data_IF_439691633822
#
_entry.id   IF_439691633822
#
_cell.length_a   1.000
_cell.length_b   1.000
_cell.length_c   1.000
_cell.angle_alpha   90.00
_cell.angle_beta   90.00
_cell.angle_gamma   90.00
#
_symmetry.space_group_name_H-M   'P 1'
#
loop_
_entity.id
_entity.type
_entity.pdbx_description
1 polymer ?
#
# COMPACT_ATOMS: atom_id res chain seq x y z
N UNK A 1 -20.09 17.93 -24.49
CA UNK A 1 -19.80 16.63 -23.75
C UNK A 1 -18.30 16.33 -23.27
N UNK A 2 -17.53 16.32 -22.21
CA UNK A 2 -16.61 16.11 -21.49
C UNK A 2 -15.99 14.20 -21.62
N UNK A 3 -15.27 14.64 -23.02
CA UNK A 3 -14.78 12.90 -23.13
C UNK A 3 -14.23 12.56 -21.98
N UNK A 4 -14.58 11.06 -21.58
CA UNK A 4 -14.55 10.67 -20.54
C UNK A 4 -12.92 10.03 -20.79
N UNK A 5 -12.29 10.37 -19.68
CA UNK A 5 -10.45 10.01 -19.73
C UNK A 5 -10.04 7.99 -19.30
N UNK A 6 -10.52 7.74 -20.50
CA UNK A 6 -10.32 6.30 -20.55
C UNK A 6 -8.97 5.78 -20.84
N UNK A 7 -9.00 4.79 -20.54
CA UNK A 7 -7.51 3.84 -20.76
C UNK A 7 -7.86 2.18 -20.63
N UNK A 8 -6.71 1.55 -21.23
CA UNK A 8 -6.73 -0.09 -21.38
C UNK A 8 -7.69 -0.71 -19.84
N UNK A 9 -7.13 0.06 -19.01
CA UNK A 9 -8.15 -0.36 -17.86
C UNK A 9 -9.25 -0.58 -17.59
N UNK A 10 -9.66 0.64 -18.14
CA UNK A 10 -11.33 0.58 -18.25
C UNK A 10 -11.81 -0.06 -19.37
N UNK A 11 -11.43 -0.68 -20.14
CA UNK A 11 -11.60 -1.97 -21.31
C UNK A 11 -11.35 -3.33 -20.56
N UNK A 12 -10.25 -3.51 -20.22
CA UNK A 12 -10.55 -4.69 -19.07
C UNK A 12 -11.12 -4.83 -18.16
N UNK A 13 -11.50 -4.33 -17.21
CA UNK A 13 -12.11 -4.34 -16.18
C UNK A 13 -13.62 -3.86 -16.51
N UNK A 14 -13.89 -3.27 -17.25
CA UNK A 14 -15.63 -2.66 -17.57
C UNK A 14 -15.55 -1.10 -16.81
N UNK A 15 -14.83 -0.85 -16.43
CA UNK A 15 -14.99 0.87 -15.48
C UNK A 15 -14.71 1.98 -16.40
N UNK A 16 -15.60 3.11 -16.06
CA UNK A 16 -15.42 4.34 -16.64
C UNK A 16 -13.88 5.32 -16.52
N UNK A 17 -13.59 4.93 -15.25
CA UNK A 17 -12.47 5.77 -14.89
C UNK A 17 -11.23 4.88 -14.57
N UNK A 18 -9.67 5.09 -14.43
CA UNK A 18 -8.88 4.34 -14.41
C UNK A 18 -8.05 4.28 -13.16
N UNK A 19 -9.13 4.34 -12.38
CA UNK A 19 -9.41 4.18 -10.91
C UNK A 19 -9.34 3.22 -10.11
N UNK A 20 -8.15 2.54 -9.12
CA UNK A 20 -9.11 1.51 -7.81
C UNK A 20 -8.84 2.17 -6.48
N UNK A 21 -9.90 1.33 -5.99
CA UNK A 21 -9.68 1.61 -4.61
C UNK A 21 -8.96 0.27 -3.95
N UNK A 22 -7.97 0.29 -3.23
CA UNK A 22 -7.57 -0.89 -2.38
C UNK A 22 -8.33 -1.70 -1.54
N UNK A 23 -8.43 -2.83 -1.60
CA UNK A 23 -9.18 -3.45 -0.78
C UNK A 23 -8.25 -3.51 0.52
N UNK A 24 -8.70 -2.67 1.86
CA UNK A 24 -8.16 -2.38 3.19
C UNK A 24 -8.84 -2.82 4.47
N UNK A 25 -8.31 -4.03 4.90
CA UNK A 25 -8.68 -4.97 6.20
C UNK A 25 -9.33 -3.68 6.81
N UNK A 26 -10.49 -3.65 7.58
CA UNK A 26 -11.35 -3.19 8.25
C UNK A 26 -12.07 -1.39 7.86
N UNK A 27 -11.67 -1.43 6.47
CA UNK A 27 -11.73 -0.15 5.61
C UNK A 27 -13.00 -0.54 4.49
N UNK A 28 -12.83 -1.49 3.62
CA UNK A 28 -13.37 -1.53 2.45
C UNK A 28 -14.55 -2.09 2.67
N UNK A 29 -14.96 -2.03 3.28
CA UNK A 29 -16.59 -2.30 3.30
C UNK A 29 -17.27 -2.48 2.26
N UNK A 30 -18.68 -3.32 1.85
CA UNK A 30 -19.74 -3.35 0.80
C UNK A 30 -19.85 -1.34 0.70
N UNK A 31 -20.04 -0.67 1.47
CA UNK A 31 -20.60 0.65 1.31
C UNK A 31 -19.24 2.01 0.42
N UNK A 32 -18.34 1.41 0.63
CA UNK A 32 -16.96 2.29 0.08
C UNK A 32 -17.10 1.53 -1.15
N UNK A 33 -17.16 0.18 -1.23
CA UNK A 33 -17.00 -0.75 -2.57
C UNK A 33 -18.12 -0.04 -3.42
N UNK A 34 -19.11 -0.16 -3.08
CA UNK A 34 -20.43 0.21 -3.55
C UNK A 34 -20.28 1.77 -4.22
N UNK A 35 -20.07 2.90 -3.55
CA UNK A 35 -19.87 3.67 -3.73
C UNK A 35 -19.31 4.01 -4.63
N UNK A 36 -17.77 3.85 -4.48
CA UNK A 36 -16.63 3.96 -5.61
C UNK A 36 -17.25 3.43 -6.99
N UNK A 37 -18.06 1.63 -6.97
CA UNK A 37 -18.16 1.74 -8.25
C UNK A 37 -19.05 2.30 -8.90
N UNK A 38 -20.29 3.23 -8.60
CA UNK A 38 -21.32 4.22 -8.99
C UNK A 38 -20.57 5.22 -8.97
N UNK A 39 -18.72 5.76 -8.74
CA UNK A 39 -18.70 6.84 -9.66
C UNK A 39 -17.70 6.58 -10.48
N UNK A 40 -17.68 4.77 -11.16
CA UNK A 40 -17.02 4.98 -12.36
C UNK A 40 -16.05 4.16 -12.16
N UNK A 41 -15.16 4.03 -10.63
CA UNK A 41 -14.09 3.62 -10.65
C UNK A 41 -14.25 2.00 -10.13
N UNK A 42 -13.05 1.27 -9.86
CA UNK A 42 -13.43 0.06 -9.00
C UNK A 42 -13.23 0.02 -8.06
N UNK A 43 -14.08 -0.27 -7.50
CA UNK A 43 -14.54 -0.70 -5.82
C UNK A 43 -13.98 -2.29 -5.76
N UNK A 44 -13.02 -2.48 -4.51
CA UNK A 44 -12.82 -3.65 -4.32
C UNK A 44 -12.70 -3.97 -2.05
N UNK A 45 -13.37 -5.02 -2.49
CA UNK A 45 -13.83 -5.44 -1.01
C UNK A 45 -13.04 -5.89 -0.21
N UNK A 46 -12.41 -5.92 1.46
CA UNK A 46 -11.54 -5.98 1.54
C UNK A 46 -11.81 -7.90 2.60
N UNK A 47 -11.53 -9.04 1.60
CA UNK A 47 -12.57 -10.34 2.27
C UNK A 47 -10.78 -11.09 3.14
N UNK A 48 -10.44 -10.36 3.99
CA UNK A 48 -9.13 -10.12 4.21
C UNK A 48 -9.09 -11.83 5.41
N UNK A 49 -9.17 -12.76 5.59
CA UNK A 49 -9.67 -13.81 6.90
C UNK A 49 -10.85 -14.12 6.70
N UNK A 50 -11.53 -13.97 5.93
CA UNK A 50 -12.88 -13.69 6.52
C UNK A 50 -13.83 -15.18 6.01
N UNK A 51 -15.00 -15.24 6.91
CA UNK A 51 -15.30 -16.76 6.69
C UNK A 51 -15.92 -16.58 5.16
N UNK A 52 -16.10 -17.71 4.54
CA UNK A 52 -16.81 -18.11 3.47
C UNK A 52 -18.40 -17.63 3.32
N UNK A 53 -19.16 -17.74 4.41
CA UNK A 53 -20.81 -16.78 3.99
C UNK A 53 -20.53 -16.04 4.67
N UNK A 54 -19.71 -15.27 5.25
CA UNK A 54 -19.42 -13.72 5.68
C UNK A 54 -19.20 -12.83 4.24
N UNK A 55 -17.94 -13.55 3.52
CA UNK A 55 -17.78 -12.97 2.28
C UNK A 55 -18.68 -13.16 1.18
N UNK A 56 -19.42 -14.11 0.94
CA UNK A 56 -21.18 -13.95 0.55
C UNK A 56 -21.59 -13.14 0.46
N UNK A 57 -22.54 -12.84 1.63
CA UNK A 57 -23.30 -11.99 2.63
C UNK A 57 -22.78 -11.13 2.06
N UNK A 58 -21.34 -10.36 2.01
CA UNK A 58 -20.80 -9.01 1.66
C UNK A 58 -20.77 -8.60 0.02
N UNK A 59 -20.85 -9.47 -0.86
CA UNK A 59 -20.75 -9.93 -2.05
C UNK A 59 -22.16 -9.26 -2.25
N UNK A 60 -23.24 -10.23 -2.26
CA UNK A 60 -24.30 -9.82 -1.95
C UNK A 60 -25.18 -8.48 -1.96
N UNK A 61 -24.36 -7.88 -0.21
CA UNK A 61 -24.90 -6.51 0.04
C UNK A 61 -24.09 -5.64 -0.52
N UNK A 62 -22.50 -5.48 -1.46
CA UNK A 62 -22.30 -4.70 -3.26
C UNK A 62 -23.70 -5.04 -3.92
N UNK A 63 -24.18 -6.19 -4.82
CA UNK A 63 -25.07 -6.26 -5.36
C UNK A 63 -26.31 -5.01 -5.26
N UNK A 64 -26.56 -5.53 -3.97
CA UNK A 64 -27.48 -4.41 -3.49
C UNK A 64 -28.09 -3.30 -3.54
N UNK A 65 -26.41 -2.73 -3.24
CA UNK A 65 -25.63 -1.58 -3.42
C UNK A 65 -25.39 -1.19 -5.06
N UNK A 66 -25.24 -1.60 -6.03
CA UNK A 66 -24.58 -1.52 -6.89
C UNK A 66 -24.51 -2.00 -8.26
N UNK A 67 -25.05 -2.17 -9.74
CA UNK A 67 -25.06 -3.18 -10.93
C UNK A 67 -23.74 -2.99 -11.17
N UNK A 68 -22.77 -1.84 -11.28
CA UNK A 68 -21.70 -1.46 -11.32
C UNK A 68 -20.62 -2.59 -10.96
N UNK A 69 -19.54 -3.21 -11.80
CA UNK A 69 -18.12 -3.78 -11.45
C UNK A 69 -17.48 -3.69 -10.16
N UNK A 70 -17.42 -4.77 -9.66
CA UNK A 70 -16.28 -4.20 -8.14
C UNK A 70 -15.60 -5.89 -8.04
N UNK A 71 -14.40 -5.88 -7.26
CA UNK A 71 -13.27 -6.61 -6.66
C UNK A 71 -13.50 -6.97 -5.54
N UNK A 72 -13.28 -8.07 -5.39
CA UNK A 72 -12.73 -9.06 -4.11
C UNK A 72 -11.46 -9.82 -3.84
N UNK A 73 -10.90 -8.51 -2.58
CA UNK A 73 -9.68 -8.64 -2.42
C UNK A 73 -9.03 -10.14 -1.37
N UNK A 74 -8.00 -10.76 -1.58
CA UNK A 74 -7.77 -11.92 -0.92
C UNK A 74 -5.98 -11.13 -0.57
N UNK A 75 -5.37 -12.09 0.65
CA UNK A 75 -4.39 -12.83 0.77
C UNK A 75 -3.93 -14.23 0.42
N UNK A 76 -2.43 -14.14 -0.27
CA UNK A 76 -2.45 -15.38 -0.93
C UNK A 76 -0.82 -16.11 -0.14
N UNK A 77 -0.33 -14.61 0.44
CA UNK A 77 0.95 -14.96 0.59
C UNK A 77 1.45 -16.47 1.55
N UNK A 78 2.15 -17.25 1.52
CA UNK A 78 2.07 -18.57 2.17
C UNK A 78 2.28 -18.36 3.58
N UNK A 79 3.22 -17.55 4.23
CA UNK A 79 3.88 -17.35 5.08
C UNK A 79 2.44 -16.56 6.22
N UNK A 80 1.89 -15.96 5.80
CA UNK A 80 0.36 -15.09 6.06
C UNK A 80 -0.95 -16.58 6.29
N UNK A 81 -0.42 -17.76 5.39
CA UNK A 81 -1.92 -18.11 5.40
C UNK A 81 -1.44 -19.74 6.95
N UNK A 82 -2.96 -19.34 7.26
CA UNK A 82 -2.28 -20.97 8.36
C UNK A 82 -2.54 -21.84 7.57
N UNK A 83 -2.28 -23.17 8.37
CA UNK A 83 -2.10 -23.12 9.15
C UNK A 83 -0.63 -22.93 10.03
N UNK A 84 0.27 -22.26 10.47
CA UNK A 84 1.11 -22.29 12.01
C UNK A 84 0.28 -23.35 12.90
N UNK A 85 0.90 -24.09 12.83
CA UNK A 85 0.03 -24.82 14.61
C UNK A 85 0.87 -24.07 15.34
N UNK A 86 0.12 -23.71 16.57
CA UNK A 86 0.43 -22.85 17.85
C UNK A 86 0.92 -23.73 18.41
N UNK A 87 1.15 -24.64 18.51
CA UNK A 87 1.68 -25.82 19.29
C UNK A 87 4.07 -26.21 18.97
N UNK A 88 3.61 -25.79 17.60
CA UNK A 88 4.77 -25.81 17.59
C UNK A 88 5.58 -24.61 18.02
N UNK A 89 5.14 -23.53 17.89
CA UNK A 89 6.34 -22.47 18.46
C UNK A 89 6.89 -22.71 19.87
N UNK A 90 7.66 -22.44 19.62
CA UNK A 90 8.95 -21.97 20.79
C UNK A 90 8.51 -21.38 22.19
N UNK A 91 8.44 -22.17 23.07
CA UNK A 91 8.14 -21.53 24.16
C UNK A 91 8.14 -20.13 24.71
N UNK A 92 9.75 -20.12 24.71
CA UNK A 92 10.69 -18.78 24.70
C UNK A 92 9.81 -17.28 23.64
N UNK A 93 9.69 -17.84 22.53
CA UNK A 93 9.14 -16.90 21.51
C UNK A 93 7.62 -16.99 22.06
N UNK A 94 6.98 -17.46 21.98
CA UNK A 94 5.37 -17.25 22.84
C UNK A 94 5.39 -16.02 23.92
N UNK A 95 6.54 -16.86 25.22
CA UNK A 95 6.43 -15.79 26.04
C UNK A 95 7.03 -14.34 25.77
N UNK A 96 7.94 -14.34 25.05
CA UNK A 96 8.39 -13.01 24.61
C UNK A 96 7.40 -11.79 23.83
N UNK A 97 6.88 -12.36 22.85
CA UNK A 97 5.60 -12.07 22.38
C UNK A 97 4.21 -11.72 22.92
N UNK A 98 3.90 -12.34 23.90
CA UNK A 98 2.64 -11.91 24.85
C UNK A 98 3.49 -11.63 26.27
N UNK A 99 4.37 -11.42 26.34
CA UNK A 99 5.37 -10.15 27.47
C UNK A 99 5.36 -8.78 26.96
N UNK A 100 6.00 -8.66 25.46
CA UNK A 100 5.78 -7.41 24.47
C UNK A 100 4.00 -7.02 24.68
N UNK A 101 3.16 -7.85 24.19
CA UNK A 101 1.79 -7.53 24.16
C UNK A 101 1.22 -7.40 25.03
N UNK A 102 1.38 -7.92 26.43
CA UNK A 102 0.99 -7.60 27.70
C UNK A 102 1.12 -6.37 28.42
N UNK A 103 2.36 -5.57 27.70
CA UNK A 103 2.37 -4.07 28.17
C UNK A 103 0.88 -3.45 27.37
N UNK A 104 0.56 -3.47 26.66
CA UNK A 104 -0.48 -2.40 25.88
C UNK A 104 -1.68 -2.84 26.21
N UNK A 105 -1.93 -4.49 26.43
CA UNK A 105 -3.07 -5.08 27.38
C UNK A 105 -3.11 -3.85 29.12
N UNK A 106 -2.16 -4.56 29.39
CA UNK A 106 -2.53 -3.24 30.84
C UNK A 106 -2.58 -1.81 30.70
N UNK A 107 -1.94 -1.80 30.01
CA UNK A 107 -2.81 -0.05 29.31
C UNK A 107 -4.11 0.32 28.60
N UNK A 108 -4.47 -0.75 28.24
CA UNK A 108 -5.90 -0.73 27.48
C UNK A 108 -6.56 -1.50 28.32
N UNK A 109 -6.57 -1.90 29.58
CA UNK A 109 -7.34 -2.70 30.53
C UNK A 109 -8.06 -3.79 29.70
N UNK A 110 -7.13 -4.61 29.91
CA UNK A 110 -7.36 -5.55 28.95
C UNK A 110 -6.58 -6.93 29.69
N UNK A 111 -6.70 -8.23 30.21
CA UNK A 111 -6.17 -9.46 30.66
C UNK A 111 -5.13 -9.86 30.22
N UNK A 112 -3.68 -10.31 30.65
CA UNK A 112 -2.65 -10.68 30.60
C UNK A 112 -2.94 -12.24 29.70
N UNK A 113 -2.02 -12.55 28.65
CA UNK A 113 -2.31 -13.87 27.84
C UNK A 113 -1.01 -14.49 28.44
N UNK A 114 -0.55 -15.68 28.28
CA UNK A 114 0.32 -16.58 27.86
C UNK A 114 0.48 -17.13 27.58
N UNK A 115 -0.43 -17.92 26.87
CA UNK A 115 0.17 -19.14 25.89
C UNK A 115 -0.24 -18.49 24.29
N UNK A 116 -0.01 -19.72 24.01
CA UNK A 116 -0.14 -19.87 22.66
C UNK A 116 -1.16 -18.60 21.74
N UNK A 117 -1.31 -18.43 20.58
CA UNK A 117 -2.65 -18.00 20.34
C UNK A 117 -3.49 -19.28 19.72
N UNK A 118 -4.55 -18.67 19.42
CA UNK A 118 -5.61 -19.71 18.62
C UNK A 118 -5.36 -20.35 17.39
N UNK A 119 -5.76 -21.39 16.92
CA UNK A 119 -5.32 -21.95 15.49
C UNK A 119 -6.65 -21.11 14.68
N UNK A 120 -6.33 -20.72 13.38
CA UNK A 120 -6.49 -19.68 12.79
C UNK A 120 -7.20 -20.78 11.55
N UNK A 121 -8.48 -20.81 11.26
CA UNK A 121 -8.79 -21.68 9.95
C UNK A 121 -8.49 -20.75 8.56
N UNK A 122 -7.65 -21.74 7.67
CA UNK A 122 -7.28 -21.43 6.37
C UNK A 122 -8.67 -21.77 5.85
N UNK A 123 -9.11 -20.40 5.39
CA UNK A 123 -10.43 -19.66 5.10
C UNK A 123 -9.96 -19.59 3.28
N UNK A 124 -8.91 -19.51 3.05
CA UNK A 124 -8.61 -18.85 1.23
C UNK A 124 -9.07 -19.96 0.12
N UNK A 125 -9.00 -21.23 0.41
CA UNK A 125 -9.49 -21.97 -0.82
C UNK A 125 -10.92 -22.02 -1.10
N UNK A 126 -12.04 -22.32 0.03
CA UNK A 126 -13.03 -21.63 0.52
C UNK A 126 -13.52 -20.09 -0.10
N UNK A 127 -12.41 -18.84 -0.13
CA UNK A 127 -13.01 -17.56 -0.21
C UNK A 127 -12.67 -17.64 -1.77
N UNK A 128 -11.51 -18.35 -2.36
CA UNK A 128 -12.22 -18.71 -3.95
C UNK A 128 -13.34 -19.34 -4.24
N UNK A 129 -13.62 -20.20 -4.02
CA UNK A 129 -14.64 -21.18 -4.18
C UNK A 129 -16.07 -19.94 -4.28
N UNK A 130 -16.17 -19.20 -3.11
CA UNK A 130 -16.90 -18.33 -3.37
C UNK A 130 -16.82 -17.27 -4.21
N UNK A 131 -15.75 -16.45 -4.10
CA UNK A 131 -15.49 -15.78 -5.50
C UNK A 131 -16.05 -16.08 -7.19
N UNK A 132 -15.67 -17.33 -7.39
CA UNK A 132 -15.73 -18.22 -8.65
C UNK A 132 -17.23 -18.56 -8.81
N UNK A 133 -17.46 -19.01 -7.57
CA UNK A 133 -19.22 -19.56 -7.96
C UNK A 133 -20.03 -18.44 -7.81
N UNK A 134 -19.92 -17.24 -7.11
CA UNK A 134 -20.66 -15.97 -6.89
C UNK A 134 -19.99 -15.20 -8.54
N UNK A 135 -19.36 -15.43 -9.44
CA UNK A 135 -19.17 -14.75 -10.43
C UNK A 135 -18.71 -13.54 -10.16
N UNK A 136 -17.63 -13.00 -8.71
CA UNK A 136 -17.42 -11.22 -8.60
C UNK A 136 -16.85 -10.89 -10.35
N UNK A 137 -16.72 -9.77 -10.57
CA UNK A 137 -16.49 -9.44 -11.86
C UNK A 137 -14.94 -8.87 -11.72
N UNK A 138 -14.02 -9.42 -10.62
CA UNK A 138 -12.31 -8.99 -10.36
C UNK A 138 -12.40 -9.56 -9.42
N UNK A 139 -11.83 -10.54 -8.87
CA UNK A 139 -10.88 -10.80 -7.60
C UNK A 139 -9.59 -10.66 -8.14
N UNK A 140 -9.24 -9.82 -6.62
CA UNK A 140 -7.58 -9.06 -6.74
C UNK A 140 -6.84 -10.19 -5.56
N UNK A 141 -5.34 -10.27 -6.09
CA UNK A 141 -4.64 -10.75 -5.02
C UNK A 141 -3.53 -9.90 -4.69
N UNK A 142 -4.01 -9.25 -3.18
CA UNK A 142 -3.20 -7.73 -2.62
C UNK A 142 -1.70 -8.09 -2.19
N UNK A 143 -1.67 -9.31 -1.52
CA UNK A 143 -0.32 -10.00 -0.73
C UNK A 143 -0.38 -11.43 -1.18
N UNK A 144 1.13 -11.46 -1.80
CA UNK A 144 1.23 -13.17 -2.19
C UNK A 144 0.35 -13.21 -3.95
N UNK A 145 0.94 -14.29 -4.99
CA UNK A 145 0.77 -14.34 -5.94
C UNK A 145 -0.31 -15.60 -6.53
N UNK A 146 -1.41 -15.17 -7.11
CA UNK A 146 -2.38 -16.60 -7.67
C UNK A 146 -1.41 -17.42 -8.27
N UNK A 147 -2.16 -18.50 -8.34
CA UNK A 147 -1.53 -19.98 -9.18
C UNK A 147 -2.48 -19.50 -10.47
N UNK A 148 -1.26 -20.10 -11.11
CA UNK A 148 -2.11 -20.20 -12.58
C UNK A 148 -3.22 -21.61 -12.82
N UNK A 149 -3.25 -21.68 -11.62
CA UNK A 149 -4.77 -22.84 -11.53
C UNK A 149 -5.90 -21.64 -11.26
N UNK A 150 -5.29 -21.26 -10.01
CA UNK A 150 -6.80 -20.09 -9.76
C UNK A 150 -6.93 -19.08 -10.50
N UNK A 151 -6.21 -19.05 -11.30
CA UNK A 151 -6.64 -17.45 -12.79
C UNK A 151 -7.23 -18.41 -13.89
N UNK A 152 -7.14 -19.41 -14.26
CA UNK A 152 -7.80 -20.25 -14.88
C UNK A 152 -9.20 -20.65 -14.40
N UNK A 153 -9.54 -21.22 -12.93
CA UNK A 153 -10.55 -21.22 -12.63
C UNK A 153 -11.55 -19.51 -12.55
N UNK A 154 -10.79 -18.51 -12.39
CA UNK A 154 -11.89 -17.42 -12.38
C UNK A 154 -11.90 -16.90 -13.90
N UNK A 155 -10.72 -17.05 -14.78
CA UNK A 155 -11.51 -17.06 -16.38
C UNK A 155 -12.55 -17.71 -16.60
N UNK A 156 -12.54 -19.56 -16.78
CA UNK A 156 -13.64 -20.19 -17.08
C UNK A 156 -14.89 -19.63 -15.90
N UNK A 157 -15.09 -18.82 -15.35
CA UNK A 157 -16.41 -18.07 -15.00
C UNK A 157 -16.28 -16.29 -15.28
N UNK A 158 -15.85 -16.10 -16.48
CA UNK A 158 -15.31 -14.36 -17.00
C UNK A 158 -14.48 -13.29 -15.94
N UNK A 159 -14.43 -14.33 -15.03
CA UNK A 159 -14.03 -12.76 -13.67
C UNK A 159 -12.36 -12.64 -13.93
N UNK A 160 -12.22 -11.51 -13.96
CA UNK A 160 -10.42 -10.63 -14.17
C UNK A 160 -9.79 -11.06 -12.65
N UNK A 161 -8.19 -11.12 -13.22
CA UNK A 161 -7.58 -11.05 -12.08
C UNK A 161 -6.84 -10.32 -12.21
N UNK A 162 -6.47 -9.67 -11.01
CA UNK A 162 -5.48 -8.53 -10.90
C UNK A 162 -4.58 -8.99 -9.64
N UNK A 163 -3.52 -8.71 -9.65
CA UNK A 163 -2.22 -9.15 -8.48
C UNK A 163 -1.26 -8.21 -8.29
N UNK A 164 -1.23 -7.48 -7.38
CA UNK A 164 -0.49 -6.66 -6.89
C UNK A 164 1.36 -7.29 -6.49
N UNK A 165 2.03 -5.87 -7.14
CA UNK A 165 3.22 -6.40 -6.89
C UNK A 165 4.66 -4.99 -6.30
N UNK A 166 5.29 -5.83 -6.06
CA UNK A 166 6.58 -4.41 -5.39
C UNK A 166 7.56 -4.50 -5.91
N UNK A 167 7.88 -5.72 -6.93
CA UNK A 167 9.12 -5.73 -7.36
C UNK A 167 8.91 -6.11 -9.14
N UNK A 168 9.97 -6.31 -9.52
CA UNK A 168 10.11 -6.39 -11.14
C UNK A 168 9.66 -7.76 -11.28
N UNK A 169 10.27 -8.66 -10.76
CA UNK A 169 10.34 -9.89 -10.64
C UNK A 169 9.19 -10.70 -9.91
N UNK A 170 8.73 -9.90 -8.93
CA UNK A 170 7.02 -10.06 -9.14
C UNK A 170 6.23 -10.08 -9.95
N UNK A 171 6.55 -8.96 -10.79
CA UNK A 171 5.35 -8.52 -11.74
C UNK A 171 5.43 -9.82 -13.14
N UNK A 172 6.98 -10.06 -13.21
CA UNK A 172 7.49 -11.02 -14.76
C UNK A 172 6.75 -12.57 -13.87
N UNK A 173 6.69 -12.99 -12.58
CA UNK A 173 6.57 -13.98 -11.94
C UNK A 173 4.87 -14.16 -12.33
N UNK A 174 3.84 -13.02 -11.57
CA UNK A 174 2.49 -13.03 -12.25
C UNK A 174 1.96 -12.48 -12.95
N UNK A 175 2.60 -12.32 -14.66
CA UNK A 175 2.34 -11.92 -15.45
C UNK A 175 2.22 -14.03 -16.20
N UNK A 176 3.33 -14.18 -16.26
CA UNK A 176 3.45 -15.17 -16.76
C UNK A 176 2.29 -16.80 -15.72
N UNK A 177 1.43 -16.55 -14.73
CA UNK A 177 0.33 -17.35 -14.50
C UNK A 177 -0.62 -16.49 -15.06
N UNK A 178 -1.02 -15.70 -16.03
CA UNK A 178 -2.20 -15.17 -16.58
C UNK A 178 -2.91 -14.39 -16.52
N UNK A 179 -2.39 -13.05 -15.57
CA UNK A 179 -3.48 -12.01 -14.60
C UNK A 179 -3.57 -11.37 -15.78
N UNK A 180 -4.84 -10.77 -15.64
CA UNK A 180 -5.22 -9.38 -16.50
C UNK A 180 -4.52 -8.05 -16.53
N UNK A 181 -4.63 -8.01 -14.99
CA UNK A 181 -3.77 -6.38 -14.55
C UNK A 181 -2.99 -6.81 -13.19
N UNK A 182 -1.53 -5.94 -13.47
CA UNK A 182 -0.82 -5.87 -12.44
C UNK A 182 -0.67 -4.50 -11.97
N UNK A 183 -0.94 -4.43 -10.65
CA UNK A 183 -0.67 -3.29 -9.61
C UNK A 183 0.83 -2.80 -9.44
N UNK A 184 1.87 -1.83 -9.55
CA UNK A 184 2.98 -2.48 -9.26
C UNK A 184 3.11 -1.28 -8.22
N UNK A 185 2.93 -1.12 -6.89
CA UNK A 185 3.15 -1.24 -5.56
C UNK A 185 4.07 -0.34 -5.02
N UNK A 186 4.63 0.90 -5.14
CA UNK A 186 5.18 1.71 -4.74
C UNK A 186 6.01 2.17 -2.85
N UNK A 187 6.88 1.92 -2.66
CA UNK A 187 7.28 2.20 -0.81
C UNK A 187 6.50 3.27 -0.59
N UNK A 188 5.94 4.35 -0.95
CA UNK A 188 5.18 5.21 -0.33
C UNK A 188 3.83 4.43 0.22
N UNK A 189 3.41 3.25 -0.63
CA UNK A 189 2.06 2.61 -0.34
C UNK A 189 1.74 2.31 1.50
N UNK A 190 0.85 2.54 1.99
CA UNK A 190 0.51 2.03 3.30
C UNK A 190 0.36 0.86 3.01
N UNK A 191 0.10 -0.07 4.33
CA UNK A 191 0.20 -1.20 4.40
C UNK A 191 1.47 -2.06 3.81
N UNK A 192 0.86 -3.36 3.89
CA UNK A 192 1.99 -4.52 3.50
C UNK A 192 2.30 -4.80 2.07
N UNK A 193 4.16 -4.91 2.01
CA UNK A 193 4.38 -4.88 0.56
C UNK A 193 3.78 -6.32 -0.25
N UNK A 194 3.74 -6.17 -1.59
CA UNK A 194 3.07 -7.48 -1.87
C UNK A 194 4.48 -7.94 -2.81
N UNK A 195 5.12 -9.11 -2.26
CA UNK A 195 6.10 -9.77 -2.07
C UNK A 195 5.57 -11.11 -2.34
N UNK A 196 5.99 -11.70 -3.20
CA UNK A 196 5.99 -13.54 -3.07
C UNK A 196 6.79 -13.71 -1.74
N UNK A 197 7.89 -13.10 -1.58
CA UNK A 197 8.58 -14.09 0.02
C UNK A 197 9.06 -12.42 0.73
N UNK A 198 9.56 -12.37 1.53
CA UNK A 198 9.98 -11.64 2.50
C UNK A 198 11.43 -11.45 2.42
N UNK A 199 11.62 -10.17 1.84
CA UNK A 199 12.91 -9.77 1.58
C UNK A 199 13.84 -9.66 2.91
N UNK A 200 15.19 -9.67 3.09
CA UNK A 200 15.72 -9.39 4.48
C UNK A 200 15.60 -8.43 4.96
N UNK A 201 15.55 -7.29 4.32
CA UNK A 201 15.65 -5.93 4.24
C UNK A 201 14.74 -5.12 3.92
N UNK A 202 14.25 -4.00 4.50
CA UNK A 202 12.93 -3.06 3.72
C UNK A 202 13.57 -2.38 2.39
N UNK A 203 14.91 -2.40 1.95
CA UNK A 203 15.09 -1.55 1.03
C UNK A 203 14.62 -1.82 -0.10
N UNK A 204 14.69 -3.32 -0.60
CA UNK A 204 13.87 -4.01 -1.98
C UNK A 204 12.83 -3.75 -1.97
N UNK A 205 11.61 -3.65 -0.60
CA UNK A 205 10.00 -3.15 -0.57
C UNK A 205 10.05 -1.65 -0.28
N UNK A 206 11.26 -0.86 -0.62
CA UNK A 206 11.12 0.99 -0.20
C UNK A 206 11.60 1.42 -2.09
N UNK A 207 11.47 1.10 -2.89
CA UNK A 207 11.55 1.56 -4.24
C UNK A 207 10.39 2.44 -4.55
N UNK A 208 10.26 3.63 -4.82
CA UNK A 208 9.53 4.36 -4.94
C UNK A 208 8.21 4.31 -6.19
N UNK A 209 7.51 4.55 -6.29
CA UNK A 209 6.47 4.67 -7.69
C UNK A 209 7.00 5.38 -8.20
N UNK A 210 7.54 6.37 -8.38
CA UNK A 210 8.19 7.20 -9.86
C UNK A 210 9.14 6.11 -10.36
N UNK A 211 10.17 5.42 -9.72
CA UNK A 211 11.15 4.36 -10.37
C UNK A 211 10.70 2.65 -10.37
N UNK A 212 9.58 2.35 -10.11
CA UNK A 212 9.29 1.29 -9.65
C UNK A 212 7.99 1.06 -10.73
N UNK A 213 7.24 2.16 -11.19
CA UNK A 213 6.27 1.88 -12.20
C UNK A 213 6.66 1.69 -14.01
N UNK A 214 7.33 2.39 -14.63
CA UNK A 214 8.23 2.12 -15.77
C UNK A 214 9.02 0.83 -15.96
N UNK A 215 9.87 0.47 -14.69
CA UNK A 215 10.42 -0.88 -14.98
C UNK A 215 9.30 -1.73 -15.33
N UNK A 216 8.55 -1.65 -14.16
CA UNK A 216 7.09 -2.87 -14.10
C UNK A 216 6.62 -3.15 -15.50
N UNK A 217 6.55 -1.21 -16.39
CA UNK A 217 5.51 -1.60 -17.84
C UNK A 217 6.58 -1.96 -18.12
N UNK A 218 8.06 -1.53 -18.49
CA UNK A 218 9.14 -2.40 -19.74
C UNK A 218 9.34 -4.09 -19.60
N UNK A 219 8.67 -4.65 -18.46
CA UNK A 219 8.56 -5.71 -18.23
C UNK A 219 7.65 -6.85 -18.26
N UNK A 220 7.01 -6.63 -18.77
CA UNK A 220 5.77 -7.20 -18.79
C UNK A 220 4.35 -6.20 -19.83
N UNK A 221 3.73 -7.28 -20.75
CA UNK A 221 2.70 -7.38 -21.47
C UNK A 221 1.34 -6.87 -20.78
N UNK A 222 1.00 -7.23 -19.81
CA UNK A 222 -0.07 -6.77 -18.90
C UNK A 222 -0.28 -5.61 -18.69
N UNK A 223 -1.47 -4.90 -18.65
CA UNK A 223 -1.90 -3.77 -18.39
C UNK A 223 -0.72 -3.23 -16.85
N UNK A 224 -0.45 -2.32 -16.45
CA UNK A 224 -0.20 -2.00 -15.39
C UNK A 224 -0.71 -0.66 -14.63
N UNK A 225 -0.98 -0.87 -13.65
CA UNK A 225 -1.81 -0.18 -12.39
C UNK A 225 -0.60 0.24 -11.78
N UNK A 226 -0.45 2.15 -11.85
CA UNK A 226 0.19 2.40 -10.16
C UNK A 226 -0.21 2.70 -9.04
N UNK A 227 0.26 2.36 -7.87
CA UNK A 227 -0.24 2.75 -6.39
C UNK A 227 0.82 3.00 -5.54
N UNK A 228 1.06 4.18 -4.73
CA UNK A 228 1.86 4.48 -3.66
C UNK A 228 2.39 5.61 -3.74
N UNK A 229 1.35 6.82 -2.36
CA UNK A 229 2.22 8.07 -2.88
C UNK A 229 0.78 8.88 -3.45
N UNK A 230 -0.20 7.91 -4.26
CA UNK A 230 -1.06 8.86 -5.54
C UNK A 230 -2.63 9.04 -4.03
N UNK A 231 -2.80 10.23 -4.76
CA UNK A 231 -3.85 11.12 -3.63
C UNK A 231 -4.76 12.08 -4.88
N UNK A 232 -4.33 12.56 -5.97
CA UNK A 232 -5.05 12.99 -6.74
C UNK A 232 -4.70 13.17 -8.18
N UNK A 233 -5.70 13.81 -8.90
CA UNK A 233 -5.23 13.60 -10.74
C UNK A 233 -3.99 14.33 -11.02
N UNK A 234 -3.14 15.15 -10.21
CA UNK A 234 -1.73 15.04 -10.13
C UNK A 234 -0.98 13.63 -10.65
N UNK A 235 -1.18 12.54 -9.53
CA UNK A 235 -0.65 11.52 -9.65
C UNK A 235 -1.47 10.68 -10.59
N UNK A 236 -2.60 10.83 -10.82
CA UNK A 236 -3.22 9.94 -11.87
C UNK A 236 -2.28 10.37 -13.58
N UNK A 237 -2.05 11.86 -13.44
CA UNK A 237 -1.53 11.92 -14.99
C UNK A 237 0.03 11.83 -14.92
N UNK A 238 0.66 11.85 -13.63
CA UNK A 238 2.64 11.25 -13.64
C UNK A 238 2.50 9.81 -13.55
N UNK A 239 1.04 8.98 -13.14
CA UNK A 239 1.38 7.62 -13.59
C UNK A 239 1.34 7.21 -14.97
N UNK A 240 0.15 7.97 -15.49
CA UNK A 240 -0.04 7.87 -16.99
C UNK A 240 1.62 7.82 -17.85
N UNK A 241 1.95 8.82 -17.59
CA UNK A 241 2.94 9.16 -17.85
C UNK A 241 4.26 8.49 -17.59
N UNK A 242 4.45 7.56 -16.49
CA UNK A 242 5.47 6.60 -16.84
C UNK A 242 4.64 5.71 -17.55
N UNK A 243 3.48 5.17 -17.91
CA UNK A 243 3.40 4.21 -18.40
C UNK A 243 1.90 3.21 -18.13
N UNK A 244 1.54 3.74 -16.58
CA UNK A 244 0.38 2.61 -16.31
C UNK A 244 -0.36 3.22 -16.93
N UNK A 245 -1.47 2.29 -16.91
CA UNK A 245 -2.64 2.63 -17.40
C UNK A 245 -3.73 2.81 -16.50
N UNK A 246 -3.38 2.97 -15.36
CA UNK A 246 -4.43 4.02 -13.71
C UNK A 246 -3.66 3.66 -12.96
N UNK A 247 -4.39 3.84 -11.95
CA UNK A 247 -3.81 4.49 -10.46
C UNK A 247 -4.60 3.47 -9.24
N UNK A 248 -4.15 3.02 -8.49
CA UNK A 248 -4.54 2.41 -7.28
C UNK A 248 -4.75 3.20 -5.90
N UNK A 249 -5.57 3.66 -5.40
CA UNK A 249 -5.86 4.70 -3.95
C UNK A 249 -5.97 3.94 -2.51
N UNK A 250 -4.79 3.68 -1.72
CA UNK A 250 -6.00 3.51 -0.78
C UNK A 250 -6.13 3.95 0.23
N UNK A 251 -4.92 5.09 1.26
CA UNK A 251 -5.11 6.32 2.01
C UNK A 251 -6.07 7.05 1.60
N UNK A 252 -6.18 7.42 0.28
CA UNK A 252 -7.19 8.71 -0.12
C UNK A 252 -8.29 7.99 0.31
N UNK A 253 -8.85 6.68 0.34
CA UNK A 253 -10.55 6.36 0.35
C UNK A 253 -10.61 5.85 1.56
N UNK A 254 -9.25 6.09 2.80
CA UNK A 254 -9.73 5.88 4.27
C UNK A 254 -10.42 6.90 4.58
N UNK A 255 -10.30 7.97 4.13
CA UNK A 255 -10.97 9.25 4.56
C UNK A 255 -12.27 10.32 4.10
N UNK A 256 -12.83 8.98 4.01
CA UNK A 256 -14.19 9.42 3.14
C UNK A 256 -15.28 8.85 4.30
N UNK A 257 -16.55 9.19 3.89
CA UNK A 257 -17.39 9.33 4.57
C UNK A 257 -17.87 7.42 4.77
N UNK A 258 -17.75 6.91 3.42
CA UNK A 258 -18.41 5.56 3.21
C UNK A 258 -17.31 4.75 4.16
N UNK A 259 -16.07 5.09 4.02
CA UNK A 259 -15.35 3.99 4.93
C UNK A 259 -15.51 3.60 6.06
N UNK A 260 -15.36 2.37 6.07
CA UNK A 260 -15.53 1.68 7.77
C UNK A 260 -14.80 2.02 8.85
N UNK A 261 -13.49 2.81 8.35
CA UNK A 261 -12.15 3.12 9.13
C UNK A 261 -12.96 4.64 10.44
N UNK A 262 -12.40 3.31 11.31
CA UNK A 262 -12.71 4.56 12.81
C UNK A 262 -12.33 6.08 12.43
N UNK A 263 -13.22 6.91 13.25
CA UNK A 263 -13.45 8.36 12.81
C UNK A 263 -11.74 9.11 13.10
N UNK A 264 -11.11 8.32 14.02
CA UNK A 264 -9.77 8.95 15.28
C UNK A 264 -8.89 8.47 14.27
N UNK A 265 -8.95 7.31 13.42
CA UNK A 265 -7.97 7.07 11.85
C UNK A 265 -8.30 7.77 10.94
N UNK A 266 -9.11 8.36 10.44
CA UNK A 266 -9.62 9.42 9.66
C UNK A 266 -8.79 10.69 9.83
N UNK A 267 -9.09 11.18 11.03
CA UNK A 267 -8.47 12.35 11.85
C UNK A 267 -7.11 12.33 11.90
N UNK A 268 -6.17 11.40 12.36
CA UNK A 268 -4.70 11.51 12.20
C UNK A 268 -4.51 11.30 11.08
N UNK A 269 -4.80 11.14 10.33
CA UNK A 269 -4.57 10.64 8.51
C UNK A 269 -4.65 12.11 8.09
N UNK A 270 -5.87 13.40 8.25
CA UNK A 270 -5.76 14.31 8.14
C UNK A 270 -4.69 15.72 8.57
N UNK A 271 -4.67 15.02 9.93
CA UNK A 271 -3.79 15.71 10.63
C UNK A 271 -2.66 16.08 10.45
N UNK A 272 -1.89 14.50 10.38
CA UNK A 272 -0.21 14.22 10.21
C UNK A 272 0.49 14.33 8.43
N UNK A 273 1.58 14.70 9.03
CA UNK A 273 2.47 15.37 7.76
C UNK A 273 3.01 13.36 7.29
N UNK A 274 3.27 13.37 5.90
CA UNK A 274 4.29 12.11 5.24
C UNK A 274 5.01 11.76 6.14
N UNK A 275 5.92 12.27 7.10
CA UNK A 275 6.94 12.30 7.71
C UNK A 275 6.77 11.22 9.01
N UNK A 276 5.51 11.17 9.44
CA UNK A 276 4.80 10.40 10.59
C UNK A 276 4.69 8.83 10.04
N UNK A 277 4.85 8.40 8.65
CA UNK A 277 4.82 6.86 8.42
C UNK A 277 6.11 6.33 8.75
N UNK A 278 6.01 4.95 9.00
CA UNK A 278 7.17 4.14 9.18
C UNK A 278 7.12 2.97 8.56
N UNK A 279 8.44 1.85 7.52
CA UNK A 279 8.40 0.89 7.64
C UNK A 279 8.37 -0.01 8.74
N UNK A 280 7.87 -1.42 8.80
CA UNK A 280 7.49 -2.33 10.07
C UNK A 280 7.25 -3.50 9.14
N UNK A 281 8.05 -4.28 10.33
CA UNK A 281 7.41 -6.25 10.36
C UNK A 281 6.45 -6.49 11.19
N UNK A 282 6.09 -5.90 12.28
CA UNK A 282 6.22 -5.72 13.43
C UNK A 282 4.57 -6.32 13.58
N UNK A 283 3.36 -6.83 12.77
CA UNK A 283 2.53 -7.03 12.59
C UNK A 283 2.63 -8.76 12.06
N UNK A 284 2.67 -8.74 11.37
CA UNK A 284 2.94 -10.03 10.57
C UNK A 284 4.19 -10.80 10.55
N UNK A 285 4.87 -9.92 10.71
CA UNK A 285 6.36 -10.25 10.41
C UNK A 285 6.64 -9.97 8.89
N UNK A 286 5.78 -9.87 7.95
CA UNK A 286 5.95 -9.07 6.72
C UNK A 286 6.01 -7.36 6.25
N UNK A 287 7.24 -6.66 6.08
CA UNK A 287 7.15 -5.11 5.52
C UNK A 287 6.15 -4.47 5.41
N UNK A 288 5.44 -3.91 6.43
CA UNK A 288 4.34 -2.82 5.91
C UNK A 288 4.77 -1.30 6.07
N UNK A 289 3.62 -0.51 5.61
CA UNK A 289 3.49 1.13 5.90
C UNK A 289 2.98 1.76 7.00
N UNK A 290 2.90 1.96 8.05
CA UNK A 290 1.83 2.69 9.02
C UNK A 290 2.38 3.89 9.83
N UNK A 291 1.37 4.58 10.32
CA UNK A 291 1.35 5.54 10.70
C UNK A 291 2.23 5.16 12.50
N UNK A 292 3.50 6.19 12.28
CA UNK A 292 4.36 5.94 13.86
C UNK A 292 3.42 5.61 14.86
N UNK A 293 3.64 4.97 15.80
CA UNK A 293 3.04 4.91 17.12
C UNK A 293 4.01 3.74 18.03
N UNK A 294 3.41 3.42 19.33
CA UNK A 294 3.92 3.02 20.04
C UNK A 294 4.64 1.55 19.80
N UNK A 295 3.80 1.00 19.26
CA UNK A 295 3.32 -0.84 18.73
C UNK A 295 4.58 -0.67 17.96
N UNK A 296 4.91 -0.08 17.14
CA UNK A 296 6.50 0.16 15.87
C UNK A 296 7.66 0.00 17.18
N UNK A 297 7.37 0.58 18.51
CA UNK A 297 9.15 0.99 19.58
C UNK A 297 9.05 -0.03 19.67
N UNK A 298 8.67 -1.50 20.16
CA UNK A 298 8.71 -2.77 20.50
C UNK A 298 9.74 -3.27 19.74
N UNK A 299 11.01 -3.17 20.54
CA UNK A 299 12.13 -4.58 19.83
C UNK A 299 11.50 -5.68 19.82
N UNK A 300 10.63 -6.15 20.57
CA UNK A 300 10.75 -7.70 20.79
C UNK A 300 9.20 -8.25 19.83
N UNK A 301 9.09 -7.24 18.74
CA UNK A 301 7.94 -7.47 17.83
C UNK A 301 8.10 -7.87 16.74
N UNK A 302 9.77 -7.01 16.65
CA UNK A 302 10.23 -7.12 15.04
C UNK A 302 10.85 -8.42 14.59
N UNK A 303 11.00 -9.25 13.61
CA UNK A 303 11.62 -10.52 13.72
C UNK A 303 13.18 -10.38 14.06
N UNK A 304 13.90 -11.26 14.58
CA UNK A 304 15.35 -10.54 14.30
C UNK A 304 15.32 -10.93 13.25
N UNK A 305 16.62 -9.62 12.28
CA UNK A 305 17.26 -9.66 10.98
C UNK A 305 18.34 -10.31 11.34
N UNK A 306 18.90 -11.07 10.37
CA UNK A 306 20.51 -11.52 10.32
C UNK A 306 21.18 -10.57 10.21
N UNK A 307 21.86 -10.19 11.74
CA UNK A 307 23.15 -9.16 11.46
C UNK A 307 23.28 -9.23 10.01
N UNK A 308 23.69 -7.91 9.26
CA UNK A 308 24.41 -8.01 8.03
C UNK A 308 26.24 -8.79 8.91
N UNK A 309 26.61 -9.37 7.89
CA UNK A 309 27.88 -9.85 8.21
C UNK A 309 28.73 -9.01 8.05
N UNK A 310 29.11 -8.96 9.87
CA UNK A 310 30.26 -7.51 10.91
C UNK A 310 31.21 -7.89 9.28
N UNK A 311 31.29 -6.38 8.88
CA UNK A 311 32.04 -6.03 7.86
C UNK A 311 33.58 -6.29 8.64
N UNK A 312 33.88 -7.39 8.83
CA UNK A 312 35.57 -7.60 9.41
C UNK A 312 36.19 -8.09 7.94
N UNK A 313 36.04 -7.06 7.28
CA UNK A 313 37.21 -6.84 5.95
C UNK A 313 38.38 -6.12 6.76
N UNK A 314 39.65 -6.44 6.00
CA UNK A 314 40.65 -5.70 6.54
C UNK A 314 40.74 -4.54 6.51
N UNK A 315 40.89 -3.77 7.66
CA UNK A 315 40.99 -2.42 7.82
C UNK A 315 42.04 -1.96 6.82
N UNK A 316 42.04 -0.75 5.38
CA UNK A 316 43.10 -0.48 4.99
C UNK A 316 44.07 0.09 6.12
N UNK A 317 45.74 -1.01 6.03
CA UNK A 317 46.35 0.05 6.42
C UNK A 317 46.50 1.33 5.59
N UNK A 318 47.09 2.52 6.67
CA UNK A 318 47.59 3.81 6.51
C UNK A 318 48.89 4.11 5.62
N UNK A 319 48.87 4.09 4.14
CA UNK A 319 49.68 3.63 3.58
C UNK A 319 49.98 5.46 3.83
N UNK A 320 51.00 5.84 4.79
CA UNK A 320 51.76 6.94 4.23
C UNK A 320 52.42 7.16 3.27
N UNK A 321 52.55 8.48 2.65
CA UNK A 321 53.13 9.14 2.03
C UNK A 321 53.47 8.45 0.53
N UNK A 322 52.85 8.79 -0.65
CA UNK A 322 53.51 9.36 -1.68
C UNK A 322 52.99 10.50 -2.38
N UNK A 323 53.76 11.36 -3.12
CA UNK A 323 53.37 12.51 -3.52
C UNK A 323 52.48 12.67 -4.86
N UNK A 324 51.79 13.89 -5.25
CA UNK A 324 51.19 14.42 -5.61
C UNK A 324 51.55 14.36 -7.25
N UNK A 325 50.96 14.16 -8.45
CA UNK A 325 50.91 14.87 -9.44
C UNK A 325 49.84 15.59 -9.70
N UNK A 326 49.94 16.50 -10.30
CA UNK A 326 48.41 17.73 -10.72
C UNK A 326 47.57 17.24 -11.80
N UNK A 327 46.01 17.03 -11.60
CA UNK A 327 45.18 16.98 -13.23
C UNK A 327 44.27 16.29 -12.83
N UNK A 328 43.32 16.89 -12.07
CA UNK A 328 41.66 16.60 -12.71
C UNK A 328 40.41 16.90 -11.54
N UNK A 329 39.97 17.76 -11.74
CA UNK A 329 39.03 18.70 -11.21
C UNK A 329 38.04 17.59 -10.49
N UNK A 330 37.96 17.23 -9.21
CA UNK A 330 36.61 16.64 -8.41
C UNK A 330 36.18 17.82 -7.48
N UNK A 331 34.75 18.40 -7.87
CA UNK A 331 34.11 19.33 -7.50
C UNK A 331 33.69 19.21 -5.91
N UNK A 332 33.77 20.04 -4.81
CA UNK A 332 33.58 19.34 -3.39
C UNK A 332 32.68 18.95 -2.75
N UNK A 333 31.97 18.03 -1.62
CA UNK A 333 31.28 17.82 -1.03
C UNK A 333 30.53 19.49 -0.63
N UNK A 334 29.60 19.24 -0.77
CA UNK A 334 29.19 20.46 0.25
C UNK A 334 27.63 20.20 1.45
N UNK A 335 28.63 20.54 2.59
CA UNK A 335 27.86 20.91 3.36
C UNK A 335 27.01 20.42 4.68
N UNK A 336 26.99 19.76 5.33
CA UNK A 336 26.35 19.76 6.84
C UNK A 336 27.18 21.14 7.56
N UNK A 337 26.08 22.07 7.62
CA UNK A 337 25.90 22.82 8.26
C UNK A 337 24.92 22.39 9.83
N UNK A 338 26.10 22.23 11.10
CA UNK A 338 25.83 22.09 12.16
C UNK A 338 25.15 23.37 13.07
N UNK A 339 23.65 23.32 13.19
CA UNK A 339 23.71 24.33 14.21
C UNK A 339 23.15 23.74 15.31
N UNK A 340 23.38 24.68 16.74
CA UNK A 340 23.40 24.70 17.99
C UNK A 340 22.32 25.14 18.39
N UNK A 341 21.66 24.62 18.50
CA UNK A 341 20.10 25.32 19.77
C UNK A 341 20.35 24.89 21.42
N UNK A 342 20.09 25.92 21.94
CA UNK A 342 20.45 26.21 23.45
C UNK A 342 19.00 25.62 24.20
N UNK A 343 19.01 24.65 25.45
CA UNK A 343 17.55 24.13 26.13
C UNK A 343 17.26 25.08 26.73
N UNK A 344 16.07 25.08 26.65
CA UNK A 344 14.63 25.80 27.78
C UNK A 344 13.67 24.60 28.31
N UNK A 345 13.29 24.68 29.28
CA UNK A 345 12.28 23.50 29.61
C UNK A 345 11.02 23.84 29.31
N UNK A 346 10.19 22.41 28.67
CA UNK A 346 8.90 22.23 28.99
C UNK A 346 8.00 21.55 30.02
N UNK A 347 7.34 22.32 30.25
CA UNK A 347 6.27 21.81 31.42
C UNK A 347 5.58 20.51 31.12
N UNK A 348 5.36 19.82 31.89
CA UNK A 348 4.65 18.91 31.72
C UNK A 348 2.68 18.41 31.71
N UNK A 349 2.95 18.65 30.23
CA UNK A 349 1.22 18.37 30.44
C UNK A 349 0.96 16.82 30.51
N UNK A 350 0.31 16.07 31.36
CA UNK A 350 -0.35 14.72 31.22
C UNK A 350 -1.43 14.81 30.28
N UNK A 351 -1.57 13.44 29.30
CA UNK A 351 -2.95 13.42 28.27
C UNK A 351 -2.36 12.33 27.60
N UNK A 352 -2.98 11.09 28.36
CA UNK A 352 -2.96 9.65 27.79
C UNK A 352 -3.50 9.48 26.55
N UNK A 353 -2.60 9.08 25.42
CA UNK A 353 -2.85 9.08 24.27
C UNK A 353 -3.12 7.35 23.40
N UNK A 354 -3.51 6.67 23.32
CA UNK A 354 -4.07 5.03 23.19
C UNK A 354 -3.06 4.43 22.03
N UNK A 355 -2.65 3.49 22.59
CA UNK A 355 -1.72 2.38 21.40
C UNK A 355 -2.54 1.40 20.83
N UNK A 356 -2.37 2.06 19.52
CA UNK A 356 -2.74 1.25 18.35
C UNK A 356 -2.53 1.29 16.71
N UNK A 357 -2.03 0.11 15.84
CA UNK A 357 -1.26 0.39 15.11
C UNK A 357 -2.14 0.16 13.78
N UNK A 358 -1.71 0.83 12.76
CA UNK A 358 -2.65 1.42 12.01
C UNK A 358 -1.47 1.65 10.28
N UNK A 359 -1.91 1.80 8.96
CA UNK A 359 -1.48 1.53 7.78
C UNK A 359 -1.64 3.41 7.29
N UNK A 360 -0.71 4.18 6.54
CA UNK A 360 -0.67 5.24 6.22
C UNK A 360 0.38 5.38 5.32
N UNK A 361 0.11 6.07 4.54
CA UNK A 361 1.25 6.41 3.36
C UNK A 361 2.21 7.36 3.50
N UNK A 362 3.24 7.56 2.68
CA UNK A 362 4.60 8.69 2.49
C UNK A 362 4.30 9.66 1.68
N UNK A 363 3.52 10.70 1.48
CA UNK A 363 3.26 11.78 0.33
C UNK A 363 3.08 13.07 0.56
N UNK A 364 3.68 14.22 0.00
CA UNK A 364 3.73 15.45 0.72
C UNK A 364 2.49 16.80 0.53
N UNK A 365 1.81 17.11 1.06
CA UNK A 365 0.69 18.05 0.83
C UNK A 365 -0.63 16.96 1.82
N UNK A 366 -1.10 18.00 2.63
CA UNK A 366 -2.22 18.00 3.65
C UNK A 366 -3.34 17.54 2.91
N UNK A 367 -4.16 16.06 3.24
CA UNK A 367 -5.48 16.19 2.95
C UNK A 367 -6.13 17.09 3.36
N UNK A 368 -6.46 18.58 2.99
CA UNK A 368 -7.05 19.29 4.01
C UNK A 368 -8.61 19.14 3.79
N UNK A 369 -9.40 18.50 3.33
CA UNK A 369 -10.98 18.45 3.25
C UNK A 369 -11.39 17.26 3.38
N UNK A 370 -12.55 16.82 4.53
CA UNK A 370 -13.23 15.39 4.02
C UNK A 370 -14.04 15.91 2.64
N UNK A 371 -14.44 15.23 1.90
CA UNK A 371 -14.61 15.07 1.12
C UNK A 371 -16.05 14.66 1.32
N UNK A 372 -17.50 15.32 0.66
CA UNK A 372 -18.52 14.56 0.84
C UNK A 372 -18.88 13.85 -0.86
N UNK A 373 -19.63 12.73 -0.32
CA UNK A 373 -19.68 11.53 -1.61
C UNK A 373 -18.47 11.25 -1.90
N UNK A 374 -18.31 9.97 -2.93
CA UNK A 374 -17.37 9.60 -3.53
C UNK A 374 -16.99 10.75 -5.70
N UNK A 375 -16.99 11.80 -4.83
CA UNK A 375 -16.91 13.51 -5.47
C UNK A 375 -15.28 13.20 -5.95
N UNK A 376 -14.77 12.46 -4.94
CA UNK A 376 -13.12 11.92 -5.29
C UNK A 376 -13.06 11.63 -6.73
N UNK A 377 -13.42 10.51 -7.82
CA UNK A 377 -13.61 10.62 -8.72
C UNK A 377 -14.55 11.11 -9.91
N UNK A 378 -15.26 11.67 -9.55
CA UNK A 378 -15.78 12.80 -10.58
C UNK A 378 -16.03 13.66 -10.61
N UNK A 379 -15.31 14.34 -9.68
CA UNK A 379 -14.84 16.33 -9.97
C UNK A 379 -13.16 16.50 -10.77
N UNK A 380 -12.86 15.29 -10.80
CA UNK A 380 -11.40 14.85 -11.19
C UNK A 380 -10.68 14.67 -12.60
N UNK A 381 -12.52 13.42 -13.34
CA UNK A 381 -12.05 13.13 -14.30
C UNK A 381 -12.82 14.51 -15.49
N UNK A 382 -13.68 15.65 -14.87
CA UNK A 382 -14.02 16.65 -15.13
C UNK A 382 -13.21 17.92 -14.98
N UNK A 383 -11.87 17.96 -14.30
CA UNK A 383 -10.88 18.35 -14.26
C UNK A 383 -9.96 18.55 -14.80
N UNK A 384 -10.10 18.01 -16.52
CA UNK A 384 -9.29 17.34 -17.45
C UNK A 384 -10.11 17.86 -18.66
N UNK A 385 -11.29 18.92 -18.36
CA UNK A 385 -12.14 19.20 -19.40
C UNK A 385 -12.66 20.60 -19.64
N UNK A 386 -11.68 21.51 -19.04
CA UNK A 386 -12.05 22.76 -18.75
C UNK A 386 -11.27 23.66 -19.86
N UNK A 387 -11.88 24.18 -20.77
CA UNK A 387 -10.80 24.88 -21.30
C UNK A 387 -10.42 26.77 -20.68
N UNK A 388 -9.50 26.79 -20.97
CA UNK A 388 -8.35 27.56 -19.69
C UNK A 388 -6.89 27.18 -19.87
N UNK A 389 -6.56 27.25 -20.67
CA UNK A 389 -4.78 27.30 -20.84
C UNK A 389 -4.96 28.23 -22.32
N UNK A 390 -5.06 29.56 -22.53
CA UNK A 390 -4.62 30.73 -22.83
C UNK A 390 -3.06 30.47 -22.94
N UNK A 391 -2.18 30.52 -23.53
CA UNK A 391 -0.78 30.88 -23.37
C UNK A 391 -0.13 32.00 -23.28
N UNK A 392 0.33 32.34 -22.26
CA UNK A 392 0.66 33.91 -22.42
C UNK A 392 1.74 33.81 -23.56
N UNK A 393 1.26 35.32 -24.33
CA UNK A 393 2.38 35.83 -25.48
C UNK A 393 3.80 36.02 -24.98
N UNK A 394 4.41 35.36 -25.80
CA UNK A 394 6.07 35.46 -25.81
C UNK A 394 6.32 36.68 -25.98
N UNK A 395 6.79 37.34 -24.94
CA UNK A 395 7.65 38.56 -24.71
C UNK A 395 9.06 38.73 -25.88
N UNK A 396 8.69 39.22 -26.72
CA UNK A 396 9.76 39.71 -28.04
C UNK A 396 11.45 40.24 -26.65
N UNK A 397 12.74 39.74 -27.54
CA UNK A 397 13.48 40.66 -26.56
C UNK A 397 13.50 42.05 -27.24
N UNK A 398 14.03 42.76 -25.86
CA UNK A 398 14.58 44.10 -25.58
C UNK A 398 15.72 44.41 -26.09
N UNK A 399 15.47 45.00 -27.32
CA UNK A 399 16.72 45.74 -27.60
C UNK A 399 17.51 46.97 -26.87
N UNK A 400 18.55 46.89 -26.23
CA UNK A 400 18.38 47.82 -25.11
C UNK A 400 19.53 49.27 -26.79
N UNK A 401 19.99 50.52 -25.98
CA UNK A 401 19.56 51.24 -26.88
C UNK A 401 21.52 51.60 -27.28
#
# INVERSE_FOLDING_TARGET
MSVPFRTRLCDVLGIEVPIMQSGMGGVAGPELVAEVSRAGALGVLAALNMPPDETRRRIHRIRELTDRPFGVNLWLHSELRPPVDPATLPSATVAAVQGALNEFRARLGVGPKTGPPAQAPNVIDAAIDVIVDERVPVFAAGIGNPTAEMVRRCHARGIKVVSMVATVDDARAVAATGVDVIVAQGGEAGGHRSVGRKPATPETVSIGTMALVPQVVDAVRVPVVAAGGLADGRGLVAALALGATGILMGTRFVATRESAAPEFWKKALLERGSETTTLTDSFTGQWGRALRNAFHRVPRLRRPHPAEPAADGPRPRRLRGRRRAPGSRVLPDVGRARRRADPRPARRGRGGRGDHARSARRAGGPVRRRAPRVTIVRSRARGLSAPGFERPPLRAPRREP
#
